data_IF_429566854885
#
_entry.id   IF_429566854885
#
_cell.length_a   1.000
_cell.length_b   1.000
_cell.length_c   1.000
_cell.angle_alpha   90.00
_cell.angle_beta   90.00
_cell.angle_gamma   90.00
#
_symmetry.space_group_name_H-M   'P 1'
#
loop_
_entity.id
_entity.type
_entity.pdbx_description
1 polymer ?
#
# COMPACT_ATOMS: atom_id res chain seq x y z
N UNK A 1 1.33 -36.83 -0.96
CA UNK A 1 1.16 -36.06 -1.78
C UNK A 1 0.05 -34.41 -1.51
N UNK A 2 0.19 -33.26 -1.51
CA UNK A 2 -0.83 -32.02 -0.87
C UNK A 2 -1.48 -32.52 -1.61
N UNK A 3 -2.95 -32.58 -1.49
CA UNK A 3 -3.75 -32.13 -2.55
C UNK A 3 -4.14 -30.92 -2.34
N UNK A 4 -4.23 -30.59 -3.99
CA UNK A 4 -4.07 -29.18 -4.65
C UNK A 4 -5.98 -28.71 -4.01
N UNK A 5 -6.59 -27.94 -3.03
CA UNK A 5 -7.64 -27.59 -2.42
C UNK A 5 -7.20 -26.32 -2.32
N UNK A 6 -9.04 -25.88 -1.97
CA UNK A 6 -9.45 -24.62 -1.66
C UNK A 6 -9.04 -24.94 -0.37
N UNK A 7 -8.71 -23.31 0.66
CA UNK A 7 -8.39 -23.93 1.77
C UNK A 7 -8.18 -21.72 2.19
N UNK A 8 -8.62 -22.20 3.66
CA UNK A 8 -8.75 -21.18 4.32
C UNK A 8 -7.10 -20.81 4.95
N UNK A 9 -7.26 -19.12 4.52
CA UNK A 9 -5.77 -18.59 4.54
C UNK A 9 -5.85 -17.35 5.55
N UNK A 10 -4.90 -17.24 6.34
CA UNK A 10 -4.50 -16.04 7.17
C UNK A 10 -3.45 -15.39 6.99
N UNK A 11 -3.61 -14.28 6.22
CA UNK A 11 -2.71 -13.43 5.81
C UNK A 11 -2.10 -12.18 6.60
N UNK A 12 -1.06 -12.48 6.96
CA UNK A 12 -0.29 -11.57 8.07
C UNK A 12 0.57 -10.72 7.30
N UNK A 13 -0.03 -9.50 6.69
CA UNK A 13 1.18 -8.62 6.45
C UNK A 13 1.65 -7.48 6.76
N UNK A 14 3.04 -7.01 6.45
CA UNK A 14 3.51 -5.92 6.89
C UNK A 14 4.06 -5.01 5.68
N UNK A 15 3.73 -3.62 5.77
CA UNK A 15 3.31 -2.93 4.39
C UNK A 15 4.58 -1.66 4.84
N UNK A 16 4.60 -0.62 4.26
CA UNK A 16 5.59 0.03 4.47
C UNK A 16 4.94 1.32 3.17
N UNK A 17 4.79 2.83 3.88
CA UNK A 17 4.89 3.62 3.12
C UNK A 17 5.37 4.84 3.19
N UNK A 18 5.38 6.08 1.92
CA UNK A 18 6.25 7.14 1.88
C UNK A 18 5.75 7.90 2.76
N UNK A 19 6.85 8.45 3.11
CA UNK A 19 6.76 9.51 4.42
C UNK A 19 6.60 9.50 5.80
N UNK A 20 5.96 8.14 5.97
CA UNK A 20 5.95 7.60 7.49
C UNK A 20 6.98 7.09 7.69
N UNK A 21 7.85 7.51 8.01
CA UNK A 21 9.31 6.64 8.49
C UNK A 21 9.71 6.56 9.63
N UNK A 22 10.29 5.71 10.36
CA UNK A 22 10.63 5.52 11.72
C UNK A 22 9.89 6.14 12.96
N UNK A 23 8.61 6.49 12.33
CA UNK A 23 7.97 7.48 14.04
C UNK A 23 6.31 6.60 13.59
N UNK A 24 5.98 6.21 14.42
CA UNK A 24 4.59 5.43 14.44
C UNK A 24 3.69 7.50 14.14
N UNK A 25 2.85 7.24 13.38
CA UNK A 25 1.63 7.95 13.65
C UNK A 25 1.06 8.63 14.89
N UNK A 26 0.03 9.31 15.39
CA UNK A 26 -0.68 9.73 16.94
C UNK A 26 -1.96 8.74 16.86
N UNK A 27 -2.13 8.06 17.45
CA UNK A 27 -3.51 7.48 17.36
C UNK A 27 -4.62 7.28 17.25
N UNK A 28 -5.15 8.63 16.89
CA UNK A 28 -5.89 9.07 15.65
C UNK A 28 -5.73 8.92 14.31
N UNK A 29 -4.27 9.07 13.73
CA UNK A 29 -4.25 8.62 12.81
C UNK A 29 -3.75 7.43 12.63
N UNK A 30 -2.89 6.13 13.28
CA UNK A 30 -2.50 5.40 13.28
C UNK A 30 -3.15 4.03 12.88
N UNK A 31 -4.61 4.29 11.86
CA UNK A 31 -4.99 3.53 11.52
C UNK A 31 -5.45 3.69 10.00
N UNK A 32 -5.13 2.99 9.16
CA UNK A 32 -5.45 3.38 7.45
C UNK A 32 -6.84 1.99 7.09
N UNK A 33 -7.03 2.19 6.71
CA UNK A 33 -8.05 1.25 5.44
C UNK A 33 -7.20 1.30 4.24
N UNK A 34 -6.53 -0.25 3.92
CA UNK A 34 -6.29 -0.06 3.05
C UNK A 34 -6.45 -1.55 2.67
N UNK A 35 -6.82 -1.28 0.87
CA UNK A 35 -7.41 -2.74 -0.09
C UNK A 35 -6.60 -3.29 -0.50
N UNK A 36 -6.60 -4.40 -0.47
CA UNK A 36 -6.15 -5.35 -1.20
C UNK A 36 -6.75 -6.39 -1.95
N UNK A 37 -5.99 -6.62 -3.16
CA UNK A 37 -6.53 -6.99 -4.27
C UNK A 37 -5.82 -8.01 -4.86
N UNK A 38 -6.43 -9.46 -4.42
CA UNK A 38 -5.83 -10.99 -4.49
C UNK A 38 -5.79 -11.39 -6.47
N UNK A 39 -4.68 -10.89 -7.09
CA UNK A 39 -5.17 -11.71 -8.10
C UNK A 39 -4.29 -12.41 -8.49
N UNK A 40 -5.59 -13.93 -8.94
CA UNK A 40 -4.90 -15.28 -9.42
C UNK A 40 -3.93 -15.33 -10.68
N UNK A 41 -3.00 -15.57 -10.98
CA UNK A 41 -2.35 -15.71 -12.28
C UNK A 41 -2.64 -16.89 -13.05
N UNK A 42 -3.67 -17.85 -12.15
CA UNK A 42 -4.27 -19.26 -13.06
C UNK A 42 -5.67 -19.19 -13.91
N UNK A 43 -6.49 -17.90 -13.08
CA UNK A 43 -7.66 -18.20 -13.22
C UNK A 43 -7.97 -16.43 -14.47
N UNK A 44 -6.73 -15.82 -13.91
CA UNK A 44 -6.88 -14.20 -14.36
C UNK A 44 -8.32 -13.52 -13.60
N UNK A 45 -8.89 -13.96 -12.52
CA UNK A 45 -9.91 -13.58 -11.87
C UNK A 45 -9.32 -12.81 -10.47
N UNK A 46 -9.50 -11.32 -10.25
CA UNK A 46 -9.55 -10.78 -9.16
C UNK A 46 -10.54 -10.82 -7.80
N UNK A 47 -10.37 -10.90 -6.62
CA UNK A 47 -10.73 -10.90 -5.25
C UNK A 47 -10.47 -10.03 -4.32
N UNK A 48 -11.24 -8.63 -3.78
CA UNK A 48 -10.88 -7.34 -3.36
C UNK A 48 -11.75 -8.22 -1.86
N UNK A 49 -9.97 -7.62 -0.76
CA UNK A 49 -10.13 -8.02 0.90
C UNK A 49 -9.86 -6.85 1.34
N UNK A 50 -10.43 -6.74 2.48
CA UNK A 50 -10.16 -5.70 3.20
C UNK A 50 -9.25 -6.02 4.55
N UNK A 51 -8.35 -5.80 5.03
CA UNK A 51 -7.24 -5.77 5.91
C UNK A 51 -7.94 -5.17 7.21
N UNK A 52 -7.97 -5.94 8.57
CA UNK A 52 -8.50 -5.39 9.95
C UNK A 52 -6.97 -5.33 10.89
N UNK A 53 -7.54 -3.57 11.33
CA UNK A 53 -6.55 -3.33 12.11
C UNK A 53 -5.44 -3.14 11.49
N UNK A 54 -4.90 -2.48 10.73
CA UNK A 54 -4.15 -2.12 9.85
C UNK A 54 -3.08 -0.99 10.76
N UNK A 55 -2.13 -1.05 11.22
CA UNK A 55 -1.10 -0.17 12.12
C UNK A 55 -0.19 -0.36 12.32
N UNK A 56 0.44 0.92 12.57
CA UNK A 56 1.70 1.54 12.35
C UNK A 56 2.49 0.57 13.45
N UNK A 57 3.46 0.65 14.01
CA UNK A 57 4.64 0.25 14.74
C UNK A 57 5.53 1.76 14.79
N UNK A 58 6.33 1.43 15.83
CA UNK A 58 7.67 2.54 16.14
C UNK A 58 8.65 3.02 15.04
N UNK A 59 8.54 1.56 13.79
CA UNK A 59 9.02 1.97 12.43
C UNK A 59 8.71 2.69 11.65
N UNK A 60 7.53 2.59 11.60
CA UNK A 60 6.80 2.87 11.00
C UNK A 60 6.21 1.68 9.55
N UNK A 61 6.23 0.81 10.52
CA UNK A 61 6.16 -0.68 9.77
C UNK A 61 4.41 -0.82 10.16
N UNK A 62 3.23 -1.21 8.81
CA UNK A 62 1.65 -1.07 9.22
C UNK A 62 2.14 -2.48 8.74
N UNK A 63 1.45 -3.29 10.20
CA UNK A 63 0.79 -4.30 9.99
C UNK A 63 -1.06 -4.66 9.75
N UNK A 64 -1.06 -5.92 9.35
CA UNK A 64 -2.74 -6.27 10.01
C UNK A 64 -2.86 -8.01 8.99
N UNK A 65 -3.94 -8.38 9.47
CA UNK A 65 -4.62 -8.73 9.08
C UNK A 65 -5.93 -9.56 8.22
N UNK A 66 -6.05 -10.49 7.57
CA UNK A 66 -7.26 -10.66 6.65
C UNK A 66 -7.26 -12.19 6.16
N UNK A 67 -8.39 -12.51 6.60
CA UNK A 67 -8.76 -14.28 6.54
C UNK A 67 -9.37 -14.28 5.34
N UNK A 68 -9.03 -15.07 4.17
CA UNK A 68 -9.38 -15.10 2.96
C UNK A 68 -9.91 -16.90 2.08
N UNK A 69 -10.44 -17.45 1.41
CA UNK A 69 -10.63 -18.81 0.72
C UNK A 69 -9.95 -18.60 -0.33
N UNK A 70 -9.18 -19.75 -1.01
CA UNK A 70 -8.28 -19.72 -1.66
C UNK A 70 -8.10 -20.84 -2.51
N UNK A 71 -7.46 -21.08 -3.78
CA UNK A 71 -6.64 -22.38 -3.94
C UNK A 71 -5.49 -21.99 -3.68
N UNK A 72 -5.10 -23.03 -2.82
CA UNK A 72 -3.61 -23.14 -2.36
C UNK A 72 -2.47 -23.80 -3.47
N UNK A 73 -3.57 -24.74 -4.82
CA UNK A 73 -1.97 -24.16 -5.31
C UNK A 73 -2.32 -23.46 -6.80
N UNK A 74 -2.26 -22.09 -6.50
CA UNK A 74 -2.98 -21.21 -7.74
C UNK A 74 -1.71 -20.26 -7.04
N UNK A 75 -1.02 -19.66 -8.40
CA UNK A 75 0.13 -18.12 -7.65
C UNK A 75 -0.77 -17.70 -7.68
N UNK A 76 -0.52 -16.15 -6.95
CA UNK A 76 -1.04 -14.98 -6.66
C UNK A 76 0.06 -13.64 -7.07
N UNK A 77 -0.62 -12.72 -7.57
CA UNK A 77 -0.38 -11.18 -7.25
C UNK A 77 -1.00 -10.00 -6.38
N UNK A 78 -0.76 -9.98 -5.62
CA UNK A 78 -1.13 -8.80 -4.88
C UNK A 78 -1.21 -7.32 -4.73
N UNK A 79 -2.63 -7.10 -5.10
CA UNK A 79 -2.35 -5.57 -5.40
C UNK A 79 -2.68 -4.43 -4.11
N UNK A 80 -1.96 -4.24 -3.71
CA UNK A 80 -2.44 -2.95 -2.41
C UNK A 80 -2.43 -1.52 -2.98
N UNK A 81 -3.84 -0.56 -2.10
CA UNK A 81 -3.99 -0.15 -2.06
C UNK A 81 -4.28 0.97 -1.06
N UNK A 82 -3.28 1.78 -0.79
CA UNK A 82 -4.05 2.77 0.69
C UNK A 82 -4.73 3.93 0.60
N UNK A 83 -5.29 4.97 1.62
CA UNK A 83 -6.03 5.82 1.34
C UNK A 83 -5.50 7.48 0.39
N UNK A 84 -3.87 6.95 0.75
CA UNK A 84 -3.17 7.93 -0.07
C UNK A 84 -2.34 8.07 -1.23
N UNK A 85 -2.35 6.61 -1.21
CA UNK A 85 -1.18 5.94 -2.28
C UNK A 85 -1.42 5.57 -3.23
N UNK A 86 -0.54 5.51 -4.50
CA UNK A 86 -0.38 4.83 -5.76
C UNK A 86 -0.67 3.08 -5.49
N UNK A 87 -1.73 2.25 -6.09
CA UNK A 87 -1.77 1.15 -5.67
C UNK A 87 -0.40 0.58 -6.81
N UNK A 88 -0.30 -0.34 -5.50
CA UNK A 88 1.19 -1.28 -6.20
C UNK A 88 0.49 -2.61 -6.30
N UNK A 89 1.18 -3.42 -7.46
CA UNK A 89 1.37 -4.97 -7.88
C UNK A 89 2.59 -5.66 -6.96
N UNK A 90 2.55 -6.46 -6.08
CA UNK A 90 3.85 -7.22 -5.72
C UNK A 90 3.19 -8.67 -6.10
N UNK A 91 4.34 -9.41 -6.38
CA UNK A 91 4.46 -10.93 -6.87
C UNK A 91 5.10 -11.75 -6.09
N UNK A 92 5.91 -11.22 -4.91
CA UNK A 92 6.91 -12.21 -3.79
C UNK A 92 6.20 -11.41 -2.43
N UNK A 93 6.41 -12.43 -1.66
CA UNK A 93 5.86 -12.12 -0.12
C UNK A 93 7.16 -11.52 1.00
N UNK A 94 8.72 -11.21 0.07
CA UNK A 94 9.25 -10.54 0.95
C UNK A 94 10.13 -9.58 -0.34
N UNK A 95 9.28 -8.53 -1.14
CA UNK A 95 10.01 -7.80 -1.87
C UNK A 95 10.89 -7.32 -1.65
N UNK A 96 11.97 -6.81 -2.35
CA UNK A 96 12.72 -5.60 -2.05
C UNK A 96 12.71 -4.79 -3.30
N UNK A 97 13.41 -3.30 -2.90
CA UNK A 97 13.95 -2.39 -3.96
C UNK A 97 14.61 -1.93 -3.81
N UNK A 98 15.32 -1.35 -5.16
CA UNK A 98 16.75 -0.75 -4.79
C UNK A 98 17.12 0.63 -4.47
N UNK A 99 16.19 1.24 -4.96
CA UNK A 99 15.41 2.73 -4.88
C UNK A 99 14.08 2.37 -4.23
N UNK A 100 13.63 4.24 -3.65
CA UNK A 100 12.00 3.78 -2.98
C UNK A 100 11.09 4.20 -4.13
N UNK A 101 10.10 3.47 -4.28
CA UNK A 101 9.20 2.91 -4.79
C UNK A 101 9.49 2.72 -6.22
N UNK A 102 10.24 1.93 -6.33
CA UNK A 102 10.87 1.24 -7.91
C UNK A 102 10.96 0.04 -8.05
N UNK A 103 9.90 -0.81 -6.65
CA UNK A 103 9.94 -2.36 -6.77
C UNK A 103 8.57 -2.44 -8.03
N UNK A 104 8.92 -3.28 -9.07
CA UNK A 104 8.00 -3.92 -10.07
C UNK A 104 7.78 -5.26 -10.22
N UNK A 105 7.19 -6.14 -11.09
CA UNK A 105 6.91 -7.11 -11.38
C UNK A 105 6.11 -7.77 -12.41
N UNK A 106 6.16 -8.55 -13.20
CA UNK A 106 5.32 -8.60 -14.46
C UNK A 106 4.30 -9.66 -13.94
N UNK A 107 5.14 -11.01 -13.14
CA UNK A 107 4.10 -11.99 -12.89
C UNK A 107 4.01 -12.53 -11.56
N UNK A 108 2.69 -12.00 -10.97
CA UNK A 108 2.51 -13.13 -9.79
C UNK A 108 3.19 -14.55 -9.26
N UNK A 109 3.91 -14.47 -8.19
CA UNK A 109 4.41 -15.67 -7.82
C UNK A 109 4.56 -15.65 -6.30
N UNK A 110 3.02 -15.58 -6.02
CA UNK A 110 2.94 -15.36 -4.45
C UNK A 110 1.61 -17.25 -4.29
N UNK A 111 2.91 -18.12 -3.20
CA UNK A 111 1.87 -19.43 -3.03
C UNK A 111 1.17 -18.99 -1.38
N UNK A 112 0.13 -19.68 -1.51
CA UNK A 112 -0.63 -19.61 0.06
C UNK A 112 -0.64 -20.81 0.33
N UNK A 113 -0.71 -21.07 1.43
CA UNK A 113 -0.73 -22.46 2.51
C UNK A 113 -2.27 -22.21 2.84
N UNK A 114 -2.58 -23.38 3.87
CA UNK A 114 -3.68 -22.88 4.25
C UNK A 114 -3.23 -22.58 5.98
N UNK A 115 -3.90 -22.04 6.65
CA UNK A 115 -3.70 -21.43 7.71
C UNK A 115 -2.71 -20.10 7.51
N UNK A 116 -1.11 -19.91 8.37
CA UNK A 116 -0.98 -18.61 8.13
C UNK A 116 -0.08 -18.09 7.20
N UNK A 117 -0.06 -16.87 6.73
CA UNK A 117 0.72 -16.62 5.37
C UNK A 117 1.67 -15.57 6.16
N UNK A 118 2.97 -15.32 6.17
CA UNK A 118 3.72 -14.39 6.57
C UNK A 118 3.89 -13.37 5.29
N UNK A 119 3.35 -12.28 4.95
CA UNK A 119 3.64 -11.66 3.79
C UNK A 119 4.61 -10.40 3.97
N UNK A 120 5.80 -10.34 4.24
CA UNK A 120 6.83 -8.94 4.77
C UNK A 120 6.97 -8.09 3.74
N UNK A 121 5.84 -7.15 3.17
CA UNK A 121 5.91 -6.34 2.06
C UNK A 121 6.58 -5.27 2.35
N UNK A 122 7.06 -4.66 3.44
CA UNK A 122 8.13 -4.04 4.23
C UNK A 122 9.07 -3.10 3.27
N UNK A 123 9.89 -4.79 3.21
CA UNK A 123 11.19 -4.33 1.76
C UNK A 123 10.80 -3.38 1.22
N UNK A 124 9.28 -2.92 0.27
CA UNK A 124 9.33 -1.94 -0.61
C UNK A 124 8.02 -0.91 -0.14
N UNK A 125 8.81 0.35 -0.33
CA UNK A 125 7.91 1.30 -0.63
C UNK A 125 6.17 1.78 -1.65
N UNK A 126 5.56 1.82 -0.59
CA UNK A 126 3.74 2.39 -1.08
C UNK A 126 4.22 4.03 -1.51
N UNK A 127 3.94 4.35 -2.65
CA UNK A 127 4.34 5.37 -2.96
C UNK A 127 3.11 6.74 -2.54
N UNK A 128 3.02 7.71 -2.24
CA UNK A 128 1.92 8.65 -2.32
C UNK A 128 1.73 9.44 -3.06
N UNK A 129 0.46 10.10 -3.27
CA UNK A 129 -0.10 11.59 -4.24
C UNK A 129 -1.11 10.66 -5.07
N UNK A 130 -1.63 9.77 -5.21
CA UNK A 130 -3.04 10.02 -5.74
C UNK A 130 -4.41 10.42 -4.16
N UNK A 131 -5.32 11.50 -5.24
CA UNK A 131 -5.46 12.26 -4.26
C UNK A 131 -6.76 13.24 -4.83
N UNK A 132 -7.53 13.37 -3.96
CA UNK A 132 -8.03 12.38 -3.00
C UNK A 132 -8.91 11.26 -3.51
N UNK A 133 -9.49 11.80 -5.05
CA UNK A 133 -10.11 11.15 -5.97
C UNK A 133 -9.68 9.47 -6.31
N UNK A 134 -8.46 9.51 -5.84
CA UNK A 134 -7.92 7.53 -6.02
C UNK A 134 -8.17 7.43 -7.35
N UNK A 135 -7.76 8.04 -8.33
CA UNK A 135 -7.71 7.80 -9.91
C UNK A 135 -6.38 6.96 -10.39
N UNK A 136 -5.88 6.52 -8.93
CA UNK A 136 -4.78 5.84 -9.68
C UNK A 136 -3.97 6.69 -10.52
N UNK A 137 -3.52 7.90 -10.58
CA UNK A 137 -2.38 8.81 -10.82
C UNK A 137 -2.09 9.98 -10.09
N UNK A 138 -1.18 10.10 -9.57
CA UNK A 138 -0.14 11.74 -9.72
C UNK A 138 0.00 12.22 -10.95
N UNK A 139 -0.92 13.67 -10.93
CA UNK A 139 -1.06 14.28 -11.25
C UNK A 139 -0.91 15.88 -10.80
N UNK A 140 -0.99 17.04 -11.69
CA UNK A 140 -0.93 18.10 -11.61
C UNK A 140 -1.93 18.89 -10.21
N UNK A 141 -2.54 18.00 -10.58
CA UNK A 141 -4.44 17.93 -9.55
C UNK A 141 -3.68 18.28 -7.98
N UNK A 142 -3.27 16.81 -7.68
CA UNK A 142 -2.62 16.45 -6.42
C UNK A 142 -1.56 17.48 -6.14
N UNK A 143 -0.78 17.69 -7.18
CA UNK A 143 0.06 19.12 -6.64
C UNK A 143 -0.27 20.32 -5.70
N UNK A 144 -1.25 20.51 -7.13
CA UNK A 144 -2.05 21.84 -6.71
C UNK A 144 -2.64 21.76 -5.37
N UNK A 145 -3.21 20.60 -5.06
CA UNK A 145 -4.18 20.42 -4.25
C UNK A 145 -3.22 20.53 -2.81
N UNK A 146 -1.97 19.77 -2.67
CA UNK A 146 -1.44 19.65 -1.17
C UNK A 146 -0.60 21.45 -1.44
N UNK A 147 -0.21 21.45 -2.06
CA UNK A 147 0.35 23.05 -2.51
C UNK A 147 -0.92 24.08 -1.76
N UNK A 148 -1.77 24.14 -2.24
CA UNK A 148 -2.85 25.05 -1.23
C UNK A 148 -3.45 24.64 -0.01
N UNK A 149 -2.83 23.34 0.71
CA UNK A 149 -2.74 23.20 1.80
C UNK A 149 -1.79 23.37 2.75
N UNK A 150 -0.53 23.62 2.50
CA UNK A 150 0.31 24.30 3.13
C UNK A 150 0.32 25.19 4.12
N UNK A 151 0.42 24.55 5.54
CA UNK A 151 0.45 25.75 6.47
C UNK A 151 -1.28 26.12 6.66
N UNK A 152 -2.20 25.37 6.30
CA UNK A 152 -3.45 24.94 6.97
C UNK A 152 -3.62 23.94 7.93
N UNK A 153 -4.21 23.87 8.83
CA UNK A 153 -4.49 23.21 9.81
C UNK A 153 -6.28 23.02 9.87
N UNK A 154 -6.98 23.52 8.63
CA UNK A 154 -8.77 23.10 8.48
C UNK A 154 -8.80 21.17 8.19
N UNK A 155 -9.89 20.89 8.75
CA UNK A 155 -10.02 19.27 8.86
C UNK A 155 -10.12 18.73 7.16
N UNK A 156 -10.66 19.42 6.36
CA UNK A 156 -10.26 19.33 4.74
C UNK A 156 -8.95 19.00 4.52
N UNK A 157 -8.14 20.18 4.68
CA UNK A 157 -7.07 19.75 3.82
C UNK A 157 -5.67 19.16 4.81
N UNK A 158 -6.37 19.05 6.07
CA UNK A 158 -5.61 17.97 6.51
C UNK A 158 -5.93 16.21 6.06
N UNK A 159 -7.43 15.99 5.95
CA UNK A 159 -7.77 15.12 5.35
C UNK A 159 -7.48 14.78 3.90
N UNK A 160 -7.28 15.90 2.85
CA UNK A 160 -6.36 15.36 2.09
C UNK A 160 -5.26 15.92 1.03
N UNK A 161 -4.86 15.90 2.44
CA UNK A 161 -2.95 16.25 2.10
C UNK A 161 -1.98 15.93 2.77
N UNK A 162 -2.74 15.61 4.32
CA UNK A 162 -1.44 14.94 4.89
C UNK A 162 -0.89 13.49 4.86
N UNK A 163 -0.42 13.49 4.03
CA UNK A 163 0.18 12.37 3.16
C UNK A 163 0.68 11.18 4.27
N UNK A 164 1.74 12.50 5.16
CA UNK A 164 2.57 11.45 5.98
C UNK A 164 2.10 11.40 7.47
N UNK A 165 0.82 11.38 7.49
CA UNK A 165 0.11 11.48 8.78
C UNK A 165 0.93 12.19 9.88
N UNK A 166 1.36 13.15 9.74
CA UNK A 166 2.19 13.97 11.08
C UNK A 166 1.11 15.20 11.31
N UNK A 167 -0.31 15.24 11.08
CA UNK A 167 -1.60 16.14 11.42
C UNK A 167 -1.25 17.47 11.02
N UNK A 168 0.01 17.33 9.86
CA UNK A 168 0.20 18.84 9.09
C UNK A 168 0.38 18.83 7.83
N UNK A 169 -0.22 19.70 6.79
CA UNK A 169 0.35 19.91 5.67
C UNK A 169 1.33 21.10 5.07
N UNK A 170 2.57 20.24 5.15
CA UNK A 170 3.75 21.08 4.70
C UNK A 170 4.98 21.06 3.06
N UNK A 171 5.71 21.30 3.40
CA UNK A 171 6.74 20.97 2.22
C UNK A 171 6.91 19.90 2.17
N UNK A 172 7.04 18.47 3.11
CA UNK A 172 7.49 17.33 3.20
C UNK A 172 6.02 16.69 2.72
N UNK A 173 5.07 17.26 2.95
CA UNK A 173 4.07 16.22 1.96
C UNK A 173 4.14 16.82 0.62
N UNK A 174 4.43 17.82 0.28
CA UNK A 174 4.50 18.41 -1.80
C UNK A 174 5.86 17.74 -1.64
N UNK A 175 6.74 17.43 -1.13
CA UNK A 175 8.27 17.24 -1.84
C UNK A 175 7.97 15.22 -2.00
N UNK A 176 7.34 14.70 -1.59
CA UNK A 176 6.41 13.35 -0.96
C UNK A 176 5.67 12.82 -2.85
N UNK A 177 5.02 14.02 -3.30
CA UNK A 177 3.98 13.60 -4.19
C UNK A 177 5.07 14.46 -5.47
N UNK A 178 5.76 15.19 -5.41
CA UNK A 178 7.05 15.35 -6.77
C UNK A 178 7.81 14.23 -6.55
N UNK A 179 8.01 13.45 -5.58
CA UNK A 179 9.01 12.15 -5.68
C UNK A 179 8.00 10.98 -6.07
N UNK A 180 7.03 10.71 -5.82
CA UNK A 180 6.16 9.72 -6.17
C UNK A 180 5.55 10.13 -8.27
N UNK A 181 5.44 11.72 -8.34
CA UNK A 181 5.47 11.94 -9.62
C UNK A 181 7.28 11.32 -10.78
N UNK A 182 8.04 11.59 -9.79
CA UNK A 182 9.50 11.01 -10.99
C UNK A 182 9.05 9.74 -10.98
N UNK A 183 8.66 8.67 -10.56
CA UNK A 183 9.20 7.68 -10.33
C UNK A 183 7.75 6.83 -11.03
N UNK A 184 6.76 7.69 -11.56
CA UNK A 184 5.88 7.32 -12.33
C UNK A 184 5.89 7.65 -14.08
N UNK A 185 6.48 8.99 -13.92
CA UNK A 185 6.88 9.30 -15.81
C UNK A 185 7.93 8.50 -16.22
N UNK A 186 8.64 7.94 -15.41
CA UNK A 186 10.12 6.60 -16.31
C UNK A 186 9.21 4.99 -16.87
N UNK A 187 7.54 5.44 -16.71
CA UNK A 187 6.84 4.24 -16.88
C UNK A 187 5.72 4.10 -17.87
N UNK A 188 6.56 4.75 -19.40
CA UNK A 188 5.85 4.80 -20.59
C UNK A 188 6.10 3.62 -21.24
#
# INVERSE_FOLDING_TARGET
MPTGGVGSVRLNVKLKFQGILNKRPTDALNKMLVKFTLYDETTNQSADYDIAGVASNEEGIWSGVSDLTVNTSHKFALLVKGPYHLQKKICRVAPTETAGGTYRCSKGNITLTAGDNNLDLSGIISLAGDLPEQDGTVSSYDISLVRNCIGKTDETCLSNADVNRDEKVDTQDYSLIIAALSVKNDEL
#
